data_IF_371215057626
#
_entry.id   IF_371215057626
#
_cell.length_a   1.000
_cell.length_b   1.000
_cell.length_c   1.000
_cell.angle_alpha   90.00
_cell.angle_beta   90.00
_cell.angle_gamma   90.00
#
_symmetry.space_group_name_H-M   'P 1'
#
loop_
_entity.id
_entity.type
_entity.pdbx_description
1 polymer ?
#
# COMPACT_ATOMS: atom_id res chain seq x y z
N UNK A 1 -6.03 21.28 3.56
CA UNK A 1 -5.64 20.15 2.96
C UNK A 1 -5.10 19.13 4.37
N UNK A 2 -5.83 18.50 4.44
CA UNK A 2 -5.53 17.15 5.21
C UNK A 2 -3.94 16.43 4.64
N UNK A 3 -2.91 16.60 5.51
CA UNK A 3 -1.46 15.90 4.92
C UNK A 3 -2.30 14.74 5.00
N UNK A 4 -2.29 13.57 3.77
CA UNK A 4 -2.43 12.11 3.34
C UNK A 4 -1.60 11.73 4.04
N UNK A 5 -2.32 10.57 5.02
CA UNK A 5 -1.67 9.76 5.35
C UNK A 5 -0.68 8.86 4.73
N UNK A 6 -0.16 9.18 3.53
CA UNK A 6 0.80 8.65 2.70
C UNK A 6 2.27 8.60 3.15
N UNK A 7 2.26 10.32 4.33
CA UNK A 7 3.78 10.15 4.26
C UNK A 7 3.58 9.96 5.58
N UNK A 8 2.58 9.54 6.42
CA UNK A 8 2.67 9.36 8.08
C UNK A 8 2.53 7.68 8.43
N UNK A 9 2.38 6.85 7.50
CA UNK A 9 2.48 5.53 7.70
C UNK A 9 4.35 5.51 7.51
N UNK A 10 4.71 5.69 6.84
CA UNK A 10 6.35 5.70 6.34
C UNK A 10 7.18 6.04 7.92
N UNK A 11 6.69 7.38 8.05
CA UNK A 11 7.05 7.74 9.73
C UNK A 11 7.38 7.24 10.87
N UNK A 12 5.87 6.24 10.77
CA UNK A 12 5.66 5.64 12.41
C UNK A 12 6.13 4.24 12.32
N UNK A 13 6.49 3.48 10.76
CA UNK A 13 7.12 2.29 10.59
C UNK A 13 8.83 2.24 10.53
N UNK A 14 9.01 1.37 11.36
CA UNK A 14 10.62 1.00 11.37
C UNK A 14 11.62 1.63 9.98
N UNK A 15 12.76 1.75 10.59
CA UNK A 15 12.93 2.49 8.97
C UNK A 15 13.74 0.55 8.03
N UNK A 16 13.87 -0.17 9.22
CA UNK A 16 14.46 -1.45 8.35
C UNK A 16 13.05 -2.20 7.44
N UNK A 17 11.84 -1.78 7.87
CA UNK A 17 10.88 -2.23 7.03
C UNK A 17 10.56 -1.79 6.31
N UNK A 18 10.71 -0.35 5.92
CA UNK A 18 10.50 0.73 4.79
C UNK A 18 11.71 0.50 3.83
N UNK A 19 13.06 0.60 4.08
CA UNK A 19 13.78 0.05 3.16
C UNK A 19 13.68 -1.12 2.66
N UNK A 20 13.19 -2.41 3.36
CA UNK A 20 13.03 -3.69 2.86
C UNK A 20 12.01 -3.47 1.92
N UNK A 21 10.76 -2.78 2.16
CA UNK A 21 10.46 -2.24 0.83
C UNK A 21 10.73 -1.52 -0.10
N UNK A 22 11.22 -1.15 0.19
CA UNK A 22 11.71 -0.05 -0.94
C UNK A 22 13.21 -0.75 -2.26
N UNK A 23 13.66 -1.98 -1.08
CA UNK A 23 14.15 -3.02 -2.10
C UNK A 23 13.63 -4.16 -2.70
N UNK A 24 12.60 -4.42 -2.18
CA UNK A 24 11.62 -5.15 -2.85
C UNK A 24 11.15 -5.05 -4.22
N UNK A 25 10.46 -3.29 -4.52
CA UNK A 25 10.17 -2.57 -5.14
C UNK A 25 11.30 -2.43 -6.56
N UNK A 26 12.79 -2.03 -5.86
CA UNK A 26 13.70 -1.84 -6.70
C UNK A 26 13.93 -3.32 -7.39
N UNK A 27 13.84 -4.09 -7.00
CA UNK A 27 14.48 -5.47 -7.34
C UNK A 27 13.04 -6.09 -8.18
N UNK A 28 12.31 -5.95 -7.77
CA UNK A 28 10.58 -6.10 -8.84
C UNK A 28 11.23 -5.96 -10.49
N UNK A 29 11.26 -4.25 -9.92
CA UNK A 29 11.41 -3.62 -11.28
C UNK A 29 12.39 -4.01 -12.20
N UNK A 30 14.11 -4.30 -11.69
CA UNK A 30 14.77 -4.74 -11.99
C UNK A 30 14.67 -6.08 -12.69
N UNK A 31 14.28 -6.90 -12.29
CA UNK A 31 13.53 -8.55 -12.76
C UNK A 31 12.89 -8.01 -13.79
N UNK A 32 12.06 -6.83 -13.98
CA UNK A 32 10.55 -7.35 -15.07
C UNK A 32 11.61 -5.90 -15.99
N UNK A 33 12.52 -5.46 -16.01
CA UNK A 33 13.48 -4.93 -16.82
C UNK A 33 14.04 -5.95 -17.85
N UNK A 34 14.20 -6.86 -17.11
CA UNK A 34 14.91 -8.24 -17.90
C UNK A 34 14.30 -8.65 -18.10
N UNK A 35 12.87 -8.98 -18.24
CA UNK A 35 11.91 -9.51 -18.60
C UNK A 35 10.11 -9.06 -18.41
N UNK A 36 10.50 -8.17 -19.73
CA UNK A 36 9.21 -7.27 -20.38
C UNK A 36 7.70 -8.04 -20.35
N UNK A 37 8.08 -9.55 -20.90
CA UNK A 37 6.84 -10.25 -20.83
C UNK A 37 6.33 -10.32 -19.67
N UNK A 38 6.74 -10.28 -18.38
CA UNK A 38 6.10 -10.62 -17.16
C UNK A 38 5.60 -9.08 -16.28
N UNK A 39 5.69 -8.37 -17.36
CA UNK A 39 5.14 -6.84 -16.29
C UNK A 39 3.77 -7.06 -16.58
N UNK A 40 2.69 -7.70 -17.60
CA UNK A 40 1.80 -7.81 -17.94
C UNK A 40 1.01 -8.60 -16.54
N UNK A 41 1.30 -9.79 -16.39
CA UNK A 41 1.07 -10.29 -15.07
C UNK A 41 0.71 -9.32 -13.91
N UNK A 42 2.37 -9.30 -13.65
CA UNK A 42 2.82 -7.87 -12.04
C UNK A 42 2.04 -7.13 -11.89
N UNK A 43 1.32 -6.26 -13.20
CA UNK A 43 0.10 -5.27 -13.13
C UNK A 43 -0.77 -5.89 -12.56
N UNK A 44 -1.33 -7.19 -13.08
CA UNK A 44 -2.92 -7.66 -12.59
C UNK A 44 -2.77 -7.94 -11.20
N UNK A 45 -1.44 -8.75 -10.71
CA UNK A 45 -1.45 -8.68 -9.61
C UNK A 45 -1.13 -7.30 -8.77
N UNK A 46 -0.71 -6.17 -9.07
CA UNK A 46 -1.33 -5.15 -8.36
C UNK A 46 -2.37 -4.77 -8.06
N UNK A 47 -3.22 -4.80 -9.48
CA UNK A 47 -4.56 -3.85 -9.09
C UNK A 47 -5.40 -5.02 -8.14
N UNK A 48 -4.86 -6.00 -8.28
CA UNK A 48 -5.33 -7.16 -6.91
C UNK A 48 -5.00 -7.12 -5.29
N UNK A 49 -3.68 -6.23 -5.28
CA UNK A 49 -3.07 -6.15 -4.23
C UNK A 49 -3.95 -4.96 -3.33
N UNK A 50 -4.13 -5.56 -1.47
CA UNK A 50 -5.01 -4.95 -1.12
C UNK A 50 -3.93 -3.62 -0.28
N UNK A 51 -4.04 -2.86 0.00
CA UNK A 51 -3.00 -1.59 0.56
C UNK A 51 -3.49 -1.82 2.15
N UNK A 52 -2.75 -1.21 2.71
CA UNK A 52 -2.54 -1.25 4.14
C UNK A 52 -3.85 -0.55 4.78
N UNK A 53 -4.63 0.68 4.17
CA UNK A 53 -5.17 1.77 5.05
C UNK A 53 -6.72 1.08 4.59
N UNK A 54 -6.89 0.65 2.72
CA UNK A 54 -7.89 -0.23 2.95
C UNK A 54 -8.16 -1.46 3.79
N UNK A 55 -6.83 -2.54 4.27
CA UNK A 55 -7.61 -3.31 4.91
C UNK A 55 -8.01 -3.21 5.93
N UNK A 56 -7.49 -2.03 6.79
CA UNK A 56 -7.77 -1.31 8.09
C UNK A 56 -9.17 -1.00 7.75
N UNK A 57 -9.46 -0.15 6.88
CA UNK A 57 -10.72 0.54 6.85
C UNK A 57 -11.77 -0.78 7.12
N UNK A 58 -11.93 -1.73 6.33
CA UNK A 58 -12.46 -2.40 5.90
C UNK A 58 -12.55 -3.38 6.69
N UNK A 59 -11.49 -4.07 7.39
CA UNK A 59 -11.85 -4.85 8.77
C UNK A 59 -12.23 -4.29 10.12
N UNK A 60 -12.07 -3.10 10.32
CA UNK A 60 -12.84 -2.27 11.40
C UNK A 60 -14.60 -2.04 10.97
N UNK A 61 -14.68 -1.82 9.55
CA UNK A 61 -16.21 -1.50 9.18
C UNK A 61 -17.22 -2.81 9.31
N UNK A 62 -16.61 -4.08 9.03
CA UNK A 62 -16.80 -5.54 8.87
C UNK A 62 -17.41 -5.68 10.60
N UNK A 63 -16.37 -5.05 11.20
CA UNK A 63 -16.16 -5.52 13.03
C UNK A 63 -17.47 -4.44 13.10
N UNK A 64 -17.55 -3.50 13.03
CA UNK A 64 -18.36 -2.37 13.59
C UNK A 64 -20.15 -2.52 12.77
N UNK A 65 -19.87 -3.29 11.70
CA UNK A 65 -21.48 -3.49 10.92
C UNK A 65 -21.34 -4.77 12.11
N UNK A 66 -20.94 -6.08 11.60
CA UNK A 66 -21.25 -6.94 13.06
C UNK A 66 -21.61 -7.01 14.16
N UNK A 67 -21.14 -5.89 15.23
CA UNK A 67 -21.16 -5.28 16.14
C UNK A 67 -23.19 -4.72 16.11
N UNK A 68 -23.26 -3.71 15.13
CA UNK A 68 -24.32 -3.63 15.17
C UNK A 68 -25.50 -4.55 15.11
N UNK A 69 -25.47 -5.11 13.94
CA UNK A 69 -26.41 -6.23 13.57
C UNK A 69 -26.42 -7.50 15.03
N UNK A 70 -25.42 -7.66 15.38
CA UNK A 70 -25.42 -8.40 16.81
C UNK A 70 -26.30 -7.34 18.00
N UNK A 71 -25.77 -6.02 18.25
CA UNK A 71 -26.45 -5.55 19.39
C UNK A 71 -28.47 -5.29 18.66
N UNK A 72 -28.28 -5.08 17.64
CA UNK A 72 -29.84 -5.34 17.44
C UNK A 72 -30.89 -6.02 17.14
N UNK A 73 -30.30 -7.15 17.11
CA UNK A 73 -30.50 -8.57 16.69
C UNK A 73 -30.55 -9.45 17.96
N UNK A 74 -29.77 -9.21 18.93
CA UNK A 74 -29.59 -10.33 20.13
C UNK A 74 -29.13 -9.78 21.21
N UNK A 75 -28.26 -8.67 21.62
CA UNK A 75 -28.49 -7.95 22.83
C UNK A 75 -27.51 -6.83 22.44
N UNK A 76 -28.05 -5.85 23.31
CA UNK A 76 -26.97 -4.38 23.17
C UNK A 76 -25.90 -3.94 23.64
N UNK A 77 -25.46 -5.05 24.37
CA UNK A 77 -23.83 -5.21 25.21
C UNK A 77 -23.27 -5.58 23.79
N UNK A 78 -23.40 -6.05 22.59
CA UNK A 78 -22.88 -5.97 21.40
C UNK A 78 -22.43 -4.57 20.93
N UNK A 79 -23.42 -3.68 21.11
CA UNK A 79 -23.12 -2.16 20.75
C UNK A 79 -21.68 -1.70 21.32
N UNK A 80 -20.72 -2.53 22.15
CA UNK A 80 -20.03 -1.90 23.07
C UNK A 80 -18.80 -2.28 22.06
N UNK A 81 -18.76 -3.05 20.76
CA UNK A 81 -18.03 -3.20 19.87
C UNK A 81 -17.46 -2.41 19.04
N UNK A 82 -18.41 -1.89 18.22
CA UNK A 82 -18.80 -0.83 17.24
C UNK A 82 -18.41 0.34 17.80
N UNK A 83 -19.21 0.69 19.23
CA UNK A 83 -18.33 1.88 19.80
C UNK A 83 -17.19 1.58 19.85
N UNK A 84 -16.00 0.46 20.12
CA UNK A 84 -14.51 0.73 20.49
C UNK A 84 -14.07 1.17 19.43
N UNK A 85 -14.84 -0.09 17.73
CA UNK A 85 -13.58 0.76 16.94
C UNK A 85 -14.04 1.57 16.65
N UNK A 86 -15.37 2.33 16.79
CA UNK A 86 -15.06 3.76 16.03
C UNK A 86 -14.68 5.06 16.71
N UNK A 87 -14.60 4.76 18.46
CA UNK A 87 -13.47 5.35 18.74
C UNK A 87 -12.16 5.12 18.54
N UNK A 88 -11.66 4.07 18.23
CA UNK A 88 -10.39 4.13 17.77
C UNK A 88 -10.05 4.90 16.55
N UNK A 89 -10.83 4.42 15.57
CA UNK A 89 -10.67 5.14 14.38
C UNK A 89 -10.87 6.66 14.41
N UNK A 90 -12.03 6.68 15.22
CA UNK A 90 -11.65 8.49 15.48
C UNK A 90 -10.43 9.11 15.87
N UNK A 91 -9.90 8.54 16.87
CA UNK A 91 -8.33 8.77 17.68
C UNK A 91 -7.63 8.71 16.92
N UNK A 92 -7.39 7.80 15.79
CA UNK A 92 -6.99 7.54 14.63
C UNK A 92 -6.60 8.56 13.70
N UNK A 93 -8.16 9.17 13.65
CA UNK A 93 -8.02 10.24 12.27
C UNK A 93 -7.69 11.60 13.02
N UNK A 94 -7.89 12.03 14.51
CA UNK A 94 -7.17 12.92 15.24
C UNK A 94 -5.95 12.96 15.43
N UNK A 95 -5.54 12.01 16.16
CA UNK A 95 -4.08 11.92 16.77
C UNK A 95 -2.81 11.22 15.83
N UNK A 96 -3.20 10.66 14.39
CA UNK A 96 -2.44 10.39 13.19
C UNK A 96 -1.88 9.29 13.61
N UNK A 97 -1.75 8.51 14.52
CA UNK A 97 -0.77 7.40 15.23
C UNK A 97 -1.99 6.30 15.16
N UNK A 98 -1.74 4.94 15.07
CA UNK A 98 -2.60 3.51 14.93
C UNK A 98 -1.59 2.77 15.25
N UNK A 99 -1.99 2.12 16.50
CA UNK A 99 -1.29 0.30 16.81
C UNK A 99 -0.98 -0.82 15.74
N UNK A 100 -2.05 -0.91 15.45
CA UNK A 100 -2.30 -2.20 14.48
C UNK A 100 -1.23 -1.77 13.03
N UNK A 101 -1.07 -0.49 12.54
CA UNK A 101 -0.14 -0.36 11.23
C UNK A 101 1.54 -1.21 11.10
N UNK A 102 2.15 -0.36 12.44
CA UNK A 102 3.38 -0.69 12.80
C UNK A 102 3.19 -2.85 12.28
N UNK A 103 2.25 -3.19 12.75
CA UNK A 103 1.93 -4.91 12.79
C UNK A 103 1.41 -5.03 11.52
N UNK A 104 0.50 -4.51 10.75
CA UNK A 104 0.09 -4.86 9.54
C UNK A 104 1.49 -4.67 8.29
N UNK A 105 2.41 -3.84 8.37
CA UNK A 105 3.52 -3.24 8.10
C UNK A 105 4.48 -4.06 8.18
N UNK A 106 4.74 -4.88 9.08
CA UNK A 106 5.23 -6.19 9.95
C UNK A 106 5.15 -7.38 9.09
N UNK A 107 3.59 -7.57 8.54
CA UNK A 107 2.85 -9.11 8.34
C UNK A 107 3.20 -8.70 6.57
N UNK A 108 3.82 -7.31 6.22
CA UNK A 108 3.89 -7.03 4.54
C UNK A 108 2.83 -5.99 3.87
N UNK A 109 1.72 -5.70 4.38
CA UNK A 109 1.07 -4.91 4.03
C UNK A 109 1.56 -3.37 3.26
N UNK A 110 1.76 -3.57 1.68
CA UNK A 110 2.27 -2.03 1.41
C UNK A 110 1.28 -0.78 1.74
N UNK A 111 1.43 0.14 1.64
CA UNK A 111 0.87 1.69 1.32
C UNK A 111 0.74 1.87 0.19
N UNK A 112 -0.68 2.53 -0.33
CA UNK A 112 -1.28 2.51 -1.67
C UNK A 112 0.26 3.70 -2.61
N UNK A 113 0.74 4.27 -2.18
CA UNK A 113 1.94 5.15 -2.43
C UNK A 113 3.09 3.75 -2.90
N UNK A 114 3.42 3.21 -2.01
CA UNK A 114 3.84 1.93 -2.57
C UNK A 114 3.81 0.96 -3.72
N UNK A 115 2.68 0.37 -3.49
CA UNK A 115 2.15 0.09 -4.82
C UNK A 115 1.98 0.74 -6.14
N UNK A 116 1.88 1.55 -6.64
CA UNK A 116 1.77 2.74 -7.41
C UNK A 116 2.96 3.34 -7.72
N UNK A 117 3.80 3.06 -6.80
CA UNK A 117 5.25 3.82 -7.18
C UNK A 117 5.60 1.62 -8.23
N UNK A 118 5.70 1.28 -7.83
CA UNK A 118 5.92 -0.15 -8.77
C UNK A 118 5.03 -0.10 -9.84
N UNK A 119 3.61 -0.04 -9.67
CA UNK A 119 2.87 0.46 -10.65
C UNK A 119 3.20 0.65 -12.22
N UNK A 120 3.87 2.15 -11.25
CA UNK A 120 3.90 3.28 -12.84
C UNK A 120 5.37 3.21 -13.00
N UNK A 121 6.38 2.43 -12.53
CA UNK A 121 7.60 2.10 -12.74
C UNK A 121 7.89 0.99 -13.62
N UNK A 122 6.81 0.49 -13.54
CA UNK A 122 6.41 -1.32 -14.65
C UNK A 122 5.91 -0.48 -16.00
N UNK A 123 4.88 0.30 -15.39
CA UNK A 123 3.87 1.01 -16.96
C UNK A 123 5.16 1.48 -17.45
N UNK A 124 6.17 2.48 -17.04
CA UNK A 124 7.27 3.16 -17.99
C UNK A 124 7.83 2.06 -18.63
N UNK A 125 8.60 0.55 -18.02
CA UNK A 125 9.15 -0.31 -18.48
C UNK A 125 8.89 -0.79 -19.67
N UNK A 126 7.06 -1.08 -19.68
CA UNK A 126 6.42 -1.28 -20.62
C UNK A 126 6.43 -0.21 -21.93
N UNK A 127 6.85 1.07 -21.92
CA UNK A 127 6.68 2.06 -22.69
C UNK A 127 5.01 2.55 -22.73
N UNK A 128 4.56 2.56 -21.52
CA UNK A 128 3.02 2.95 -21.80
C UNK A 128 3.11 4.67 -21.93
N UNK A 129 4.17 5.22 -21.41
CA UNK A 129 4.57 6.72 -21.23
C UNK A 129 4.98 6.94 -22.35
N UNK A 130 5.60 6.60 -23.14
CA UNK A 130 6.70 7.19 -23.88
C UNK A 130 8.02 6.17 -24.36
N UNK A 131 8.88 6.94 -24.73
CA UNK A 131 10.22 6.51 -24.54
C UNK A 131 11.00 7.05 -23.45
N UNK A 132 11.51 6.50 -22.26
CA UNK A 132 12.04 6.93 -20.90
C UNK A 132 13.72 6.30 -21.03
N UNK A 133 14.21 7.15 -20.85
CA UNK A 133 15.52 7.21 -20.53
C UNK A 133 16.11 6.06 -21.85
N UNK A 134 17.49 5.56 -21.79
CA UNK A 134 18.47 5.37 -22.49
C UNK A 134 18.37 4.11 -23.39
N UNK A 135 19.04 3.48 -24.45
CA UNK A 135 19.03 2.25 -25.24
C UNK A 135 18.36 0.63 -24.73
N UNK A 136 17.57 0.30 -25.34
CA UNK A 136 16.95 -0.82 -24.79
C UNK A 136 18.00 -1.79 -24.17
N UNK A 137 19.04 -1.79 -24.53
CA UNK A 137 20.07 -3.12 -23.85
C UNK A 137 20.23 -2.83 -22.39
N UNK A 138 20.71 -1.57 -22.10
CA UNK A 138 21.01 -1.41 -20.42
C UNK A 138 19.37 -1.71 -19.48
N UNK A 139 19.04 -2.66 -19.12
CA UNK A 139 18.35 -2.93 -18.18
C UNK A 139 18.34 -2.49 -16.69
N UNK A 140 19.60 -2.33 -16.49
CA UNK A 140 19.82 -1.28 -14.73
C UNK A 140 19.78 0.12 -14.83
N UNK A 141 20.24 0.55 -16.24
CA UNK A 141 19.98 1.91 -16.35
C UNK A 141 18.27 2.35 -16.46
N UNK A 142 17.66 1.42 -17.41
CA UNK A 142 15.91 1.31 -17.62
C UNK A 142 15.14 1.29 -16.22
N UNK A 143 15.63 0.23 -15.58
CA UNK A 143 15.12 0.63 -13.96
C UNK A 143 15.07 1.06 -13.68
N UNK A 144 16.06 2.09 -12.74
CA UNK A 144 16.14 2.79 -12.32
C UNK A 144 15.87 4.34 -12.63
N UNK A 145 15.81 4.89 -14.13
CA UNK A 145 15.12 5.87 -14.30
C UNK A 145 13.38 5.74 -14.28
N UNK A 146 13.47 4.10 -14.41
CA UNK A 146 11.49 4.41 -14.30
C UNK A 146 10.89 4.02 -13.02
N UNK A 147 11.88 3.92 -11.86
CA UNK A 147 11.38 4.02 -10.73
C UNK A 147 12.05 5.50 -9.99
N UNK A 148 13.17 6.79 -11.03
CA UNK A 148 12.92 7.76 -10.52
C UNK A 148 11.42 8.61 -10.89
N UNK A 149 11.35 8.20 -12.37
CA UNK A 149 10.15 8.92 -12.85
C UNK A 149 8.67 8.69 -12.19
N UNK A 150 8.80 7.12 -11.43
CA UNK A 150 7.57 7.21 -10.72
C UNK A 150 7.62 7.64 -9.20
N UNK A 151 8.23 7.84 -8.62
CA UNK A 151 8.36 8.49 -7.82
C UNK A 151 7.99 10.69 -7.34
N UNK A 152 8.00 10.70 -8.74
CA UNK A 152 7.82 12.53 -9.16
C UNK A 152 6.28 12.40 -8.89
#
# INVERSE_FOLDING_TARGET
>A
MVASTVDRVPRHTSQDINRQIEMQIADSVRWHAAHPERIGRRLYELDQEWDVERTLEANASTLAFTGVMLGATVDKRWLALPALVTAFLFQHAVQGWCPPLPILRRLGFRTAREIETERYALKALRGDFGPIGPSPHDHDSRASHALQAARL
#
